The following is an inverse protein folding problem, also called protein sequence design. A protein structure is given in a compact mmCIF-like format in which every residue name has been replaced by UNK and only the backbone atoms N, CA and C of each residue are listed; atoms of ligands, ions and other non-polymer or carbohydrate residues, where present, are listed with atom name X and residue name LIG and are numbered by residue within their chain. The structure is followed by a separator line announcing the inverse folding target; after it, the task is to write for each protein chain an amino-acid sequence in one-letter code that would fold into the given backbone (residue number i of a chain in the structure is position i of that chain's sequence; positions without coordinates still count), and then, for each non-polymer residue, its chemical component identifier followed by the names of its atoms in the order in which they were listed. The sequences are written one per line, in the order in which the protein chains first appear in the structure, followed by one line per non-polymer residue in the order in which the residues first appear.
data_IF_343814481003
#
_entry.id   IF_343814481003
#
_cell.length_a   1.000
_cell.length_b   1.000
_cell.length_c   1.000
_cell.angle_alpha   90.00
_cell.angle_beta   90.00
_cell.angle_gamma   90.00
#
_symmetry.space_group_name_H-M   'P 1'
#
loop_
_entity.id
_entity.type
_entity.pdbx_description
1 polymer ?
#
# COMPACT_ATOMS: atom_id res chain seq x y z
N UNK A 1 1.88 29.78 -0.90
CA UNK A 1 1.39 28.73 -1.04
C UNK A 1 1.49 28.36 -2.78
N UNK A 2 2.22 27.43 -3.26
CA UNK A 2 1.96 26.90 -4.25
C UNK A 2 1.18 25.77 -4.59
N UNK A 3 0.89 25.61 -6.24
CA UNK A 3 0.16 24.27 -5.97
C UNK A 3 0.34 23.62 -5.82
N UNK A 4 1.63 22.80 -5.54
CA UNK A 4 2.33 21.54 -5.52
C UNK A 4 2.28 21.28 -3.79
N UNK A 5 2.27 22.68 -3.10
CA UNK A 5 2.22 22.83 -2.08
C UNK A 5 1.02 22.05 -1.17
N UNK A 6 -0.24 22.78 -1.88
CA UNK A 6 -1.68 22.57 -1.34
C UNK A 6 -1.80 21.08 -1.84
N UNK A 7 -1.78 20.73 -2.92
CA UNK A 7 -1.75 19.31 -3.62
C UNK A 7 -1.50 18.32 -2.62
N UNK A 8 -0.56 18.60 -1.87
CA UNK A 8 0.76 18.05 -1.43
C UNK A 8 -0.01 17.71 0.13
N UNK A 9 -0.20 18.90 0.75
CA UNK A 9 -1.09 18.97 1.99
C UNK A 9 -2.13 18.77 2.63
N UNK A 10 -3.08 18.51 1.24
CA UNK A 10 -4.94 18.25 1.40
C UNK A 10 -4.25 16.83 0.60
N UNK A 11 -3.60 16.15 0.04
CA UNK A 11 -3.78 14.92 0.19
C UNK A 11 -3.72 14.15 1.39
N UNK A 12 -2.55 14.56 2.04
CA UNK A 12 -2.68 13.94 3.67
C UNK A 12 -4.27 13.60 4.17
N UNK A 13 -4.85 14.95 4.38
CA UNK A 13 -6.57 14.66 4.66
C UNK A 13 -7.24 13.48 3.61
N UNK A 14 -7.26 14.09 2.73
CA UNK A 14 -7.74 12.98 1.87
C UNK A 14 -7.61 11.88 1.75
N UNK A 15 -6.59 11.03 1.88
CA UNK A 15 -6.38 9.88 1.90
C UNK A 15 -6.65 9.40 3.44
N UNK A 16 -6.41 10.30 4.42
CA UNK A 16 -6.93 9.72 5.89
C UNK A 16 -8.72 9.51 5.79
N UNK A 17 -9.37 10.61 5.20
CA UNK A 17 -10.46 10.62 5.17
C UNK A 17 -11.31 9.06 4.01
N UNK A 18 -10.53 9.89 3.07
CA UNK A 18 -10.81 8.20 1.97
C UNK A 18 -10.78 6.97 2.75
N UNK A 19 -9.48 6.57 3.71
CA UNK A 19 -9.53 5.77 4.52
C UNK A 19 -10.76 5.19 5.45
N UNK A 20 -10.95 6.53 6.37
CA UNK A 20 -12.24 6.06 7.48
C UNK A 20 -13.16 6.06 6.71
N UNK A 21 -13.53 5.90 5.45
CA UNK A 21 -15.06 6.29 4.62
C UNK A 21 -14.67 4.37 4.24
N UNK A 22 -13.51 4.42 3.73
CA UNK A 22 -13.11 2.80 3.62
C UNK A 22 -13.80 1.84 4.68
N UNK A 23 -12.89 2.23 5.53
CA UNK A 23 -13.13 1.51 7.42
C UNK A 23 -14.78 1.02 7.70
N UNK A 24 -15.54 2.45 7.33
CA UNK A 24 -17.06 1.91 7.86
C UNK A 24 -17.64 1.55 6.75
N UNK A 25 -17.16 1.18 5.31
CA UNK A 25 -17.32 0.56 4.14
C UNK A 25 -17.32 -1.12 4.74
N UNK A 26 -15.94 -1.46 5.06
CA UNK A 26 -15.60 -2.79 5.13
C UNK A 26 -16.17 -3.24 6.58
N UNK A 27 -16.58 -2.23 7.71
CA UNK A 27 -17.18 -3.41 8.61
C UNK A 27 -18.61 -3.46 8.81
N UNK A 28 -18.87 -2.65 7.73
CA UNK A 28 -20.61 -2.94 7.00
C UNK A 28 -20.59 -4.25 6.35
N UNK A 29 -19.80 -4.61 5.65
CA UNK A 29 -19.16 -5.65 4.46
C UNK A 29 -19.05 -7.09 5.14
N UNK A 30 -17.90 -6.92 6.75
CA UNK A 30 -17.46 -7.92 7.41
C UNK A 30 -18.64 -8.55 7.76
N UNK A 31 -20.11 -8.86 8.32
CA UNK A 31 -20.97 -9.29 8.68
C UNK A 31 -21.81 -10.32 7.80
N UNK A 32 -21.44 -9.56 6.66
CA UNK A 32 -22.32 -10.40 5.35
C UNK A 32 -21.14 -11.42 4.35
N UNK A 33 -19.93 -11.80 5.00
CA UNK A 33 -18.90 -12.69 4.59
C UNK A 33 -19.05 -14.02 5.59
N UNK A 34 -18.44 -15.09 4.82
CA UNK A 34 -18.42 -16.67 5.49
C UNK A 34 -16.99 -17.18 5.40
N UNK A 35 -16.97 -17.37 6.39
CA UNK A 35 -15.82 -18.19 7.30
C UNK A 35 -14.34 -17.30 7.02
N UNK A 36 -13.34 -18.00 6.19
CA UNK A 36 -12.25 -16.93 6.22
C UNK A 36 -12.13 -15.81 5.13
N UNK A 37 -12.68 -15.42 4.11
CA UNK A 37 -13.28 -14.60 3.82
C UNK A 37 -13.60 -13.28 4.65
N UNK A 38 -13.96 -13.40 5.78
CA UNK A 38 -14.34 -12.43 6.82
C UNK A 38 -12.67 -11.56 7.14
N UNK A 39 -11.64 -12.85 7.15
CA UNK A 39 -10.68 -12.39 7.50
C UNK A 39 -10.09 -10.96 6.04
N UNK A 40 -10.82 -11.23 5.08
CA UNK A 40 -10.42 -10.11 4.11
C UNK A 40 -10.48 -8.77 4.56
N UNK A 41 -11.86 -8.38 4.67
CA UNK A 41 -12.52 -7.47 5.32
C UNK A 41 -11.27 -6.91 6.52
N UNK A 42 -11.45 -7.80 7.73
CA UNK A 42 -10.86 -7.38 8.93
C UNK A 42 -9.05 -6.89 8.31
N UNK A 43 -8.34 -7.46 7.57
CA UNK A 43 -7.17 -7.32 7.27
C UNK A 43 -7.48 -5.51 6.26
N UNK A 44 -8.69 -5.62 5.54
CA UNK A 44 -8.72 -4.23 5.31
C UNK A 44 -9.19 -2.96 6.02
N UNK A 45 -9.63 -3.62 6.97
CA UNK A 45 -10.24 -2.26 7.69
C UNK A 45 -8.82 -2.00 8.93
N UNK A 46 -7.82 -3.23 9.45
CA UNK A 46 -6.71 -2.59 10.15
C UNK A 46 -5.88 -1.69 9.01
N UNK A 47 -5.67 -1.86 7.96
CA UNK A 47 -5.29 -1.50 6.28
C UNK A 47 -5.49 -0.04 6.37
N UNK A 48 -6.80 0.46 6.18
CA UNK A 48 -7.11 1.73 6.40
C UNK A 48 -7.71 2.29 7.44
N UNK A 49 -7.54 2.00 8.96
CA UNK A 49 -7.36 2.70 10.08
C UNK A 49 -6.09 2.79 10.26
N UNK A 50 -4.88 2.25 9.87
CA UNK A 50 -3.85 2.64 10.41
C UNK A 50 -3.57 3.62 9.48
N UNK A 51 -3.68 3.47 8.01
CA UNK A 51 -3.74 4.56 7.04
C UNK A 51 -4.14 5.68 7.33
N UNK A 52 -5.52 5.92 7.74
CA UNK A 52 -5.95 7.28 8.52
C UNK A 52 -5.29 7.92 9.71
N UNK A 53 -5.17 6.80 10.26
CA UNK A 53 -4.16 7.06 11.61
C UNK A 53 -3.15 8.28 11.49
N UNK A 54 -1.76 7.86 10.17
CA UNK A 54 -1.34 7.92 9.93
C UNK A 54 -0.89 9.62 9.25
N UNK A 55 -1.88 9.44 8.24
CA UNK A 55 -1.91 10.46 7.30
C UNK A 55 -2.90 11.73 8.12
N UNK A 56 -3.56 11.45 8.84
CA UNK A 56 -4.11 12.28 9.94
C UNK A 56 -3.05 12.80 10.89
N UNK A 57 -2.15 11.89 11.50
CA UNK A 57 -0.90 12.39 12.40
C UNK A 57 0.13 13.11 11.20
N UNK A 58 0.21 13.03 10.22
CA UNK A 58 1.05 14.29 9.32
C UNK A 58 0.38 15.46 8.38
N UNK A 59 -0.82 15.30 8.60
CA UNK A 59 -1.65 16.21 8.04
C UNK A 59 -1.51 17.09 9.45
N UNK A 60 -2.08 17.08 10.84
CA UNK A 60 -1.73 17.94 11.85
C UNK A 60 -0.14 17.86 12.19
N UNK A 61 0.83 17.74 12.13
CA UNK A 61 2.06 18.12 12.17
C UNK A 61 2.24 19.01 10.98
N UNK A 62 2.03 19.11 10.16
CA UNK A 62 1.90 20.22 8.63
C UNK A 62 1.08 21.45 9.09
N UNK A 63 0.36 21.33 9.46
CA UNK A 63 -1.06 22.39 9.86
C UNK A 63 -0.33 23.59 10.34
N UNK A 64 0.95 23.82 11.54
CA UNK A 64 1.48 24.45 11.41
C UNK A 64 2.21 25.70 10.12
N UNK A 65 3.01 24.87 9.55
CA UNK A 65 2.87 25.52 8.14
C UNK A 65 2.22 25.99 7.04
N UNK A 66 1.11 24.92 7.13
CA UNK A 66 0.18 25.40 6.37
C UNK A 66 -0.57 26.98 6.83
N UNK A 67 -0.56 27.09 7.97
CA UNK A 67 -1.39 28.40 8.33
C UNK A 67 -0.64 29.38 8.38
N UNK A 68 1.29 29.32 7.76
CA UNK A 68 1.50 30.74 7.61
C UNK A 68 2.24 30.93 6.52
N UNK A 69 1.18 30.43 5.45
CA UNK A 69 1.29 30.57 3.76
C UNK A 69 2.70 30.26 3.56
N UNK A 70 3.12 29.07 3.71
CA UNK A 70 4.74 28.50 2.69
C UNK A 70 4.96 28.28 1.79
N UNK A 71 6.21 28.52 1.32
CA UNK A 71 6.29 27.85 -0.10
C UNK A 71 6.80 26.52 -0.34
N UNK A 72 7.50 25.72 -1.10
CA UNK A 72 7.38 24.35 -1.07
C UNK A 72 9.12 24.04 -0.34
N UNK A 73 9.83 24.74 -0.33
CA UNK A 73 11.21 24.36 0.67
C UNK A 73 10.71 24.81 2.03
N UNK A 74 9.88 25.10 2.86
CA UNK A 74 9.55 25.18 3.95
C UNK A 74 8.65 23.73 4.33
N UNK A 75 8.02 23.09 3.19
CA UNK A 75 6.98 22.53 3.10
C UNK A 75 8.23 21.14 3.62
N UNK A 76 9.24 21.22 2.29
CA UNK A 76 10.18 20.06 2.36
C UNK A 76 10.99 19.93 3.77
N UNK A 77 11.10 21.20 4.85
CA UNK A 77 11.85 21.02 5.65
C UNK A 77 10.88 20.67 6.58
N UNK A 78 9.33 20.94 6.59
CA UNK A 78 8.92 20.54 7.46
C UNK A 78 8.31 18.52 7.50
N UNK A 79 8.48 18.30 6.55
CA UNK A 79 8.48 16.50 5.92
C UNK A 79 9.62 16.75 6.08
N UNK A 80 10.70 16.91 6.32
CA UNK A 80 12.12 16.21 6.47
C UNK A 80 11.95 16.05 8.39
N UNK A 81 10.98 16.53 9.11
CA UNK A 81 10.90 16.40 10.23
C UNK A 81 9.74 15.20 10.86
N UNK A 82 9.19 14.86 9.30
CA UNK A 82 8.40 13.75 10.17
C UNK A 82 9.16 12.44 10.71
N UNK A 83 9.10 11.73 11.45
CA UNK A 83 9.54 10.47 11.90
C UNK A 83 9.49 9.61 10.48
N UNK A 84 10.57 9.19 9.82
CA UNK A 84 10.78 8.52 8.96
C UNK A 84 10.34 6.49 9.50
N UNK A 85 10.61 6.85 10.36
CA UNK A 85 10.64 5.15 10.77
C UNK A 85 9.48 4.64 11.13
N UNK A 86 8.38 5.93 11.44
CA UNK A 86 6.84 5.48 12.16
C UNK A 86 6.02 5.34 10.55
N UNK A 87 6.66 5.78 9.22
CA UNK A 87 6.46 5.64 7.79
C UNK A 87 6.61 4.27 7.38
N UNK A 88 7.78 3.65 7.60
CA UNK A 88 8.13 2.56 7.31
C UNK A 88 7.83 1.17 8.30
N UNK A 89 7.37 1.57 9.42
CA UNK A 89 7.00 0.76 10.78
C UNK A 89 5.29 0.31 10.43
N UNK A 90 4.63 1.41 9.30
CA UNK A 90 3.25 1.44 9.34
C UNK A 90 3.46 0.62 7.81
N UNK A 91 4.53 0.54 7.11
CA UNK A 91 4.66 0.14 6.06
C UNK A 91 5.05 -1.12 6.03
N UNK A 92 5.64 -1.90 6.96
CA UNK A 92 5.67 -3.31 7.06
C UNK A 92 4.45 -3.93 7.76
N UNK A 93 3.65 -3.47 8.37
CA UNK A 93 2.59 -3.70 8.89
C UNK A 93 1.54 -3.94 7.92
N UNK A 94 1.16 -3.23 7.07
CA UNK A 94 -0.06 -2.95 6.37
C UNK A 94 0.64 -3.41 4.78
N UNK A 95 1.91 -3.68 4.03
CA UNK A 95 2.49 -4.17 3.06
C UNK A 95 2.19 -5.85 3.23
N UNK A 96 2.70 -6.18 4.75
CA UNK A 96 2.49 -7.89 5.05
C UNK A 96 0.85 -7.89 4.91
N UNK A 97 -0.17 -7.16 5.38
CA UNK A 97 -1.25 -7.61 5.53
C UNK A 97 -2.17 -8.19 4.03
N UNK A 98 -1.72 -6.76 3.19
CA UNK A 98 -1.89 -6.52 1.70
C UNK A 98 -1.66 -7.93 0.91
N UNK A 99 -0.03 -8.81 0.79
CA UNK A 99 0.15 -9.72 0.64
C UNK A 99 -0.79 -10.93 0.80
N UNK A 100 -0.80 -11.26 2.25
CA UNK A 100 -1.39 -12.33 2.44
C UNK A 100 -2.84 -12.34 2.06
N UNK A 101 -3.17 -11.33 1.26
CA UNK A 101 -4.74 -11.49 0.97
C UNK A 101 -4.70 -12.14 -0.36
N UNK A 102 -3.74 -11.88 -0.77
CA UNK A 102 -3.34 -13.11 -1.75
C UNK A 102 -3.30 -14.40 -2.07
N UNK A 103 -3.05 -15.29 -0.90
CA UNK A 103 -3.27 -16.85 -0.71
C UNK A 103 -4.19 -17.31 -0.38
N UNK A 104 -5.18 -15.81 0.81
CA UNK A 104 -6.20 -16.04 0.96
C UNK A 104 -7.35 -16.06 0.12
N UNK A 105 -7.22 -15.16 -1.18
CA UNK A 105 -8.41 -15.11 -1.85
C UNK A 105 -7.74 -16.26 -3.02
N UNK A 106 -6.83 -17.01 -2.99
CA UNK A 106 -6.17 -18.36 -4.17
C UNK A 106 -6.65 -19.37 -3.24
N UNK A 107 -6.85 -19.43 -2.39
CA UNK A 107 -7.40 -20.61 -1.24
C UNK A 107 -5.85 -21.49 -0.91
N UNK A 108 -5.55 -20.92 0.53
CA UNK A 108 -4.56 -21.33 1.11
C UNK A 108 -4.04 -22.88 1.61
N UNK A 109 -5.14 -23.68 1.01
CA UNK A 109 -5.20 -25.42 0.87
C UNK A 109 -4.56 -25.40 -0.42
N UNK A 110 -4.64 -24.34 -1.28
CA UNK A 110 -4.33 -24.38 -2.68
C UNK A 110 -2.91 -24.20 -2.92
N UNK A 111 -2.72 -22.94 -2.46
CA UNK A 111 -1.25 -22.59 -2.52
C UNK A 111 -0.28 -22.67 -1.15
N UNK A 112 -0.49 -23.38 0.00
CA UNK A 112 0.36 -23.48 1.07
C UNK A 112 0.87 -22.49 1.90
N UNK A 113 0.45 -22.37 2.85
CA UNK A 113 0.83 -21.99 4.30
C UNK A 113 2.41 -21.32 4.19
N UNK A 114 3.21 -21.95 3.81
CA UNK A 114 4.83 -21.77 3.29
C UNK A 114 4.56 -20.73 2.36
N UNK A 115 3.69 -20.53 1.33
CA UNK A 115 3.70 -19.45 0.04
C UNK A 115 3.49 -18.13 0.59
N UNK A 116 2.24 -18.30 1.45
CA UNK A 116 2.02 -16.83 2.17
C UNK A 116 3.50 -16.26 3.37
N UNK A 117 4.12 -17.51 4.28
CA UNK A 117 4.96 -16.81 5.37
C UNK A 117 5.96 -16.53 4.21
N UNK A 118 6.54 -16.70 2.89
CA UNK A 118 8.01 -16.67 2.02
C UNK A 118 7.08 -15.56 2.09
N UNK A 119 5.92 -14.90 1.03
CA UNK A 119 6.08 -13.38 0.71
C UNK A 119 6.01 -12.76 1.78
N UNK A 120 5.44 -12.40 2.75
CA UNK A 120 5.67 -11.65 4.31
C UNK A 120 7.38 -11.81 4.93
N UNK A 121 8.02 -12.96 4.65
CA UNK A 121 9.79 -12.08 4.51
C UNK A 121 10.34 -11.54 3.36
N UNK A 122 9.59 -11.69 2.23
CA UNK A 122 10.46 -11.14 1.31
C UNK A 122 10.07 -9.11 1.26
N UNK A 123 8.80 -9.02 1.54
CA UNK A 123 8.04 -7.77 1.98
C UNK A 123 8.89 -7.37 3.35
N UNK A 124 9.10 -7.87 4.50
CA UNK A 124 9.84 -7.21 5.31
C UNK A 124 11.20 -6.98 4.90
N UNK A 125 11.82 -8.00 3.97
CA UNK A 125 13.61 -7.35 3.47
C UNK A 125 13.14 -6.41 2.03
N UNK A 126 11.98 -6.17 1.80
CA UNK A 126 11.91 -5.49 0.66
C UNK A 126 11.87 -3.45 1.19
N UNK A 127 10.75 -3.50 2.05
CA UNK A 127 10.51 -2.70 3.27
C UNK A 127 12.02 -2.22 3.47
N UNK A 128 12.50 -2.91 4.83
CA UNK A 128 13.80 -2.91 5.58
C UNK A 128 15.01 -2.13 4.40
N UNK A 129 14.92 -2.96 3.03
CA UNK A 129 15.93 -1.92 2.07
C UNK A 129 15.41 -0.72 1.70
N UNK A 130 14.76 -0.82 1.69
CA UNK A 130 13.86 0.56 1.12
C UNK A 130 13.84 1.38 2.22
N UNK A 131 13.89 1.53 3.66
CA UNK A 131 14.31 2.14 4.72
C UNK A 131 15.64 3.01 4.43
N UNK A 132 16.59 1.57 4.21
CA UNK A 132 17.90 1.99 4.12
C UNK A 132 18.20 2.75 3.29
N UNK A 133 17.76 2.90 1.86
CA UNK A 133 17.64 3.42 1.17
C UNK A 133 17.17 4.96 1.53
N UNK A 134 16.20 5.45 1.69
CA UNK A 134 15.59 6.59 1.91
C UNK A 134 16.54 7.17 3.17
N UNK A 135 16.67 6.68 4.12
CA UNK A 135 17.16 7.02 5.32
C UNK A 135 18.94 7.59 4.66
N UNK A 136 19.61 7.29 3.76
CA UNK A 136 20.53 7.41 3.22
C UNK A 136 20.42 8.57 2.57
N UNK A 137 19.67 9.38 1.65
CA UNK A 137 19.06 10.52 1.00
C UNK A 137 19.08 11.69 1.95
N UNK A 138 18.36 11.25 3.20
CA UNK A 138 18.07 12.40 3.99
C UNK A 138 19.22 12.55 5.16
N UNK A 139 20.23 11.61 4.79
CA UNK A 139 21.32 12.40 5.88
C UNK A 139 22.30 12.87 4.77
N UNK A 140 22.26 13.42 4.09
CA UNK A 140 23.00 14.39 3.45
C UNK A 140 23.85 14.37 2.56
N UNK A 141 23.91 13.33 1.98
CA UNK A 141 25.01 13.63 0.41
C UNK A 141 24.63 13.34 -0.74
N UNK A 142 23.46 13.64 -0.86
CA UNK A 142 22.42 13.49 -2.55
C UNK A 142 22.18 11.71 -2.40
N UNK A 143 22.67 12.35 -4.08
CA UNK A 143 21.80 10.38 -4.35
C UNK A 143 23.67 9.76 -4.21
N UNK A 144 23.43 9.18 -3.00
CA UNK A 144 24.88 8.10 -3.13
C UNK A 144 24.33 7.00 -3.82
N UNK A 145 25.49 6.17 -3.72
CA UNK A 145 25.98 5.07 -4.31
C UNK A 145 25.10 3.99 -3.09
N UNK A 146 25.07 4.32 -2.05
CA UNK A 146 24.34 3.25 -0.98
C UNK A 146 22.87 3.50 -1.38
N UNK A 147 22.20 4.59 -1.65
CA UNK A 147 21.08 5.05 -1.97
C UNK A 147 20.53 4.28 -2.88
N UNK A 148 21.48 4.30 -3.70
CA UNK A 148 21.33 3.14 -5.26
C UNK A 148 21.10 1.84 -4.96
N UNK A 149 22.06 1.48 -4.29
CA UNK A 149 22.29 0.27 -3.72
C UNK A 149 20.79 -0.09 -3.37
N UNK A 150 20.57 0.14 -2.23
CA UNK A 150 19.39 -0.52 -1.59
C UNK A 150 17.87 -0.11 -2.09
N UNK A 151 18.02 0.94 -2.92
CA UNK A 151 16.83 1.08 -4.09
C UNK A 151 16.51 0.37 -4.78
N UNK A 152 17.64 -0.20 -5.81
CA UNK A 152 17.95 -1.37 -6.44
C UNK A 152 17.80 -2.73 -6.14
N UNK A 153 18.05 -2.82 -5.07
CA UNK A 153 18.07 -4.21 -4.19
C UNK A 153 16.71 -4.47 -3.68
N UNK A 154 15.35 -3.16 -2.67
CA UNK A 154 14.00 -2.93 -2.53
C UNK A 154 13.17 -3.93 -3.80
N UNK A 155 13.66 -2.82 -5.24
CA UNK A 155 13.19 -3.35 -6.39
C UNK A 155 13.36 -4.73 -6.70
N UNK A 156 14.70 -5.04 -6.26
CA UNK A 156 14.49 -6.73 -7.30
C UNK A 156 13.90 -8.13 -6.11
N UNK A 157 13.87 -7.44 -5.36
CA UNK A 157 12.75 -8.14 -3.76
C UNK A 157 11.32 -8.05 -4.63
N UNK A 158 10.55 -6.99 -4.83
CA UNK A 158 9.58 -6.65 -5.30
C UNK A 158 8.88 -7.39 -6.76
N UNK A 159 9.72 -7.28 -7.44
CA UNK A 159 10.04 -8.15 -9.06
C UNK A 159 10.11 -9.90 -8.67
N UNK A 160 10.63 -9.96 -7.86
CA UNK A 160 10.81 -11.55 -7.17
C UNK A 160 9.52 -12.00 -6.57
N UNK A 161 9.18 -10.91 -5.92
CA UNK A 161 7.64 -11.46 -5.12
C UNK A 161 6.31 -11.14 -6.28
N UNK A 162 6.93 -10.49 -7.45
CA UNK A 162 5.60 -10.22 -8.30
C UNK A 162 5.78 -11.40 -9.48
N UNK A 163 6.86 -11.67 -9.65
CA UNK A 163 7.09 -13.61 -10.17
C UNK A 163 6.50 -14.21 -9.71
N UNK A 164 6.94 -14.44 -8.21
CA UNK A 164 6.34 -15.86 -7.60
C UNK A 164 4.83 -15.91 -7.07
N UNK A 165 4.14 -14.69 -7.47
CA UNK A 165 2.98 -14.18 -7.38
C UNK A 165 1.71 -14.70 -8.59
N UNK A 166 2.86 -14.28 -9.79
CA UNK A 166 2.20 -14.56 -10.89
C UNK A 166 2.45 -15.91 -11.30
N UNK A 167 3.54 -16.75 -11.05
CA UNK A 167 3.60 -18.40 -10.71
C UNK A 167 2.58 -18.81 -10.39
N UNK A 168 2.01 -18.35 -8.86
CA UNK A 168 0.98 -19.37 -8.15
C UNK A 168 -0.44 -19.01 -8.84
N UNK A 169 -0.65 -17.45 -9.97
CA UNK A 169 -1.55 -17.16 -10.53
C UNK A 169 -1.70 -18.28 -11.40
N UNK A 170 -0.66 -18.73 -12.37
CA UNK A 170 -0.93 -19.60 -13.42
C UNK A 170 -0.71 -20.80 -12.92
N UNK A 171 -0.67 -21.13 -11.77
CA UNK A 171 -0.73 -22.55 -11.18
C UNK A 171 -2.50 -23.22 -10.76
N UNK A 172 -3.10 -21.87 -10.75
CA UNK A 172 -4.47 -22.38 -9.82
C UNK A 172 -5.42 -22.69 -11.41
N UNK A 173 -6.38 -23.50 -11.18
CA UNK A 173 -7.21 -24.24 -11.91
C UNK A 173 -8.18 -23.18 -12.59
N UNK A 174 -8.31 -21.97 -13.35
CA UNK A 174 -8.83 -20.97 -13.55
C UNK A 174 -10.36 -21.42 -13.57
N UNK A 175 -10.94 -22.57 -14.10
CA UNK A 175 -12.09 -23.19 -14.73
C UNK A 175 -12.34 -23.64 -12.97
N UNK A 176 -12.10 -23.42 -11.53
CA UNK A 176 -12.47 -23.63 -10.91
C UNK A 176 -12.87 -22.38 -10.19
N UNK A 177 -12.72 -21.07 -10.15
CA UNK A 177 -13.06 -19.60 -10.04
C UNK A 177 -14.17 -19.09 -10.31
N UNK A 178 -15.05 -18.46 -9.33
CA UNK A 178 -15.72 -17.77 -9.74
C UNK A 178 -15.31 -16.54 -10.68
N UNK A 179 -16.03 -15.91 -11.52
CA UNK A 179 -15.66 -15.06 -12.44
C UNK A 179 -14.93 -13.84 -11.26
N UNK A 180 -15.96 -13.24 -10.53
CA UNK A 180 -15.49 -12.49 -9.28
C UNK A 180 -14.30 -12.93 -8.75
N UNK A 181 -13.64 -13.73 -8.32
CA UNK A 181 -12.83 -14.13 -8.02
C UNK A 181 -11.25 -14.12 -8.73
N UNK A 182 -11.50 -14.77 -10.40
CA UNK A 182 -10.33 -14.60 -10.81
C UNK A 182 -9.79 -13.43 -11.30
N UNK A 183 -11.16 -12.62 -11.62
CA UNK A 183 -10.94 -11.32 -11.69
C UNK A 183 -10.37 -9.99 -10.69
N UNK A 184 -10.78 -10.36 -9.56
CA UNK A 184 -10.31 -10.20 -8.38
C UNK A 184 -8.29 -10.24 -8.23
N UNK A 185 -8.31 -11.81 -8.37
CA UNK A 185 -7.44 -11.92 -8.82
C UNK A 185 -5.92 -11.25 -9.45
N UNK A 186 -6.89 -11.10 -10.65
CA UNK A 186 -6.04 -10.53 -12.19
C UNK A 186 -5.87 -8.92 -11.53
N UNK A 187 -6.78 -8.31 -10.86
CA UNK A 187 -6.64 -7.14 -10.48
C UNK A 187 -5.92 -6.38 -9.70
N UNK A 188 -5.65 -7.54 -8.54
CA UNK A 188 -4.82 -7.23 -7.40
C UNK A 188 -3.43 -7.83 -7.72
N UNK A 189 -3.12 -8.50 -8.77
CA UNK A 189 -2.22 -8.16 -9.34
C UNK A 189 -1.53 -7.50 -9.94
N UNK A 190 -2.04 -6.31 -10.74
CA UNK A 190 -1.99 -5.22 -11.50
C UNK A 190 -1.39 -4.25 -10.49
N UNK A 191 -2.50 -4.18 -9.99
CA UNK A 191 -2.61 -3.28 -8.12
C UNK A 191 -1.03 -3.44 -7.32
N UNK A 192 -0.69 -4.29 -7.79
CA UNK A 192 0.61 -5.12 -7.08
C UNK A 192 1.71 -4.34 -8.20
N UNK A 193 1.90 -4.83 -9.24
CA UNK A 193 2.85 -4.53 -10.28
C UNK A 193 2.73 -3.35 -10.38
N UNK A 194 1.59 -2.46 -10.91
CA UNK A 194 1.62 -1.09 -11.57
C UNK A 194 1.09 -0.13 -9.80
N UNK A 195 0.25 -0.64 -9.15
CA UNK A 195 -0.14 0.50 -8.42
C UNK A 195 0.90 0.40 -7.28
N UNK A 196 1.60 -0.67 -7.11
CA UNK A 196 3.00 -0.39 -5.89
C UNK A 196 4.07 0.32 -6.83
N UNK A 197 4.39 0.32 -8.02
CA UNK A 197 5.03 0.82 -8.97
C UNK A 197 5.03 2.78 -7.98
N UNK A 198 4.07 2.93 -7.79
CA UNK A 198 4.10 4.12 -7.38
C UNK A 198 4.70 4.85 -6.37
N UNK A 199 5.20 4.03 -5.50
CA UNK A 199 5.77 4.06 -4.11
C UNK A 199 7.44 4.16 -4.97
N UNK A 200 8.12 3.36 -5.65
CA UNK A 200 9.13 3.60 -5.97
C UNK A 200 9.62 4.60 -6.76
N UNK A 201 8.26 5.10 -7.82
CA UNK A 201 8.43 6.56 -8.46
C UNK A 201 8.43 7.49 -7.21
N UNK A 202 7.74 7.60 -6.11
CA UNK A 202 7.86 8.51 -5.38
C UNK A 202 9.66 8.67 -4.64
N UNK A 203 10.14 7.84 -4.55
CA UNK A 203 11.27 7.29 -4.21
C UNK A 203 12.41 7.71 -4.71
N UNK A 204 12.35 7.40 -6.24
CA UNK A 204 12.73 8.07 -7.58
C UNK A 204 12.61 9.84 -7.38
N UNK A 205 11.54 10.49 -7.37
CA UNK A 205 11.32 11.94 -7.49
C UNK A 205 12.52 12.19 -6.30
N UNK A 206 12.45 12.24 -5.09
CA UNK A 206 13.07 12.36 -4.13
C UNK A 206 14.60 12.34 -4.35
N UNK A 207 14.76 11.44 -5.65
CA UNK A 207 16.22 11.40 -5.15
C UNK A 207 16.81 12.15 -6.78
N UNK A 208 16.07 12.53 -7.87
CA UNK A 208 16.42 13.48 -9.01
C UNK A 208 15.83 14.59 -9.08
N UNK A 209 14.93 14.96 -8.54
CA UNK A 209 14.52 15.98 -8.39
C UNK A 209 15.18 17.58 -7.78
N UNK A 210 15.13 18.33 -7.60
CA UNK A 210 15.37 19.62 -6.74
C UNK A 210 15.14 19.39 -5.60
N UNK A 211 15.90 19.25 -3.94
CA UNK A 211 15.58 18.49 -2.98
C UNK A 211 13.86 19.23 -2.62
N UNK A 212 13.47 20.49 -2.42
CA UNK A 212 12.19 20.79 -1.92
C UNK A 212 11.45 20.33 -2.58
N UNK A 213 11.20 20.17 -4.06
CA UNK A 213 10.02 19.90 -4.49
C UNK A 213 10.13 18.72 -4.96
N UNK A 214 11.38 17.46 -4.65
CA UNK A 214 11.28 16.17 -4.92
C UNK A 214 11.12 15.63 -3.54
N UNK A 215 10.72 16.41 -2.75
CA UNK A 215 10.36 15.70 -1.11
C UNK A 215 9.27 15.66 -1.31
N UNK A 216 8.56 17.06 -1.39
CA UNK A 216 7.10 17.63 -1.35
C UNK A 216 6.40 16.71 -2.41
N UNK A 217 6.82 16.29 -3.80
CA UNK A 217 6.37 15.55 -4.48
C UNK A 217 5.98 13.94 -4.50
N UNK A 218 7.39 13.67 -3.53
CA UNK A 218 7.32 12.23 -3.08
C UNK A 218 6.06 11.81 -2.05
N UNK A 219 5.50 12.82 -1.32
CA UNK A 219 5.12 13.16 -0.54
C UNK A 219 3.50 12.70 -0.94
N UNK A 220 3.58 13.73 -2.04
CA UNK A 220 1.91 13.34 -3.02
C UNK A 220 1.66 12.09 -3.75
N UNK A 221 2.87 11.77 -4.26
CA UNK A 221 2.79 10.99 -4.94
C UNK A 221 2.72 9.03 -4.01
N UNK A 222 3.15 9.22 -2.82
CA UNK A 222 2.90 8.44 -2.20
C UNK A 222 1.52 8.20 -1.47
N UNK A 223 0.94 9.15 -0.80
CA UNK A 223 -0.67 9.61 -0.63
C UNK A 223 -1.40 9.28 -2.31
N UNK A 224 -1.30 9.53 -2.76
CA UNK A 224 -1.85 9.15 -4.24
C UNK A 224 -1.49 7.64 -4.82
N UNK A 225 -0.67 6.68 -3.98
CA UNK A 225 -0.29 5.08 -3.89
C UNK A 225 -0.87 4.90 -2.75
N UNK A 226 -1.21 5.59 -1.47
CA UNK A 226 -2.10 4.74 -0.46
C UNK A 226 -3.72 4.88 -0.95
N UNK A 227 -3.92 5.79 -1.79
CA UNK A 227 -5.46 6.00 -1.59
C UNK A 227 -5.80 4.87 -3.15
N UNK A 228 -4.85 4.33 -4.03
CA UNK A 228 -4.83 3.07 -4.75
C UNK A 228 -4.25 1.93 -4.20
N UNK A 229 -3.62 1.94 -3.70
CA UNK A 229 -3.08 0.20 -3.07
C UNK A 229 -4.00 0.23 -1.49
N UNK A 230 -4.19 0.75 -1.37
CA UNK A 230 -5.09 0.23 0.31
C UNK A 230 -6.58 0.74 0.15
N UNK A 231 -6.89 1.80 -0.39
CA UNK A 231 -8.37 2.11 -0.54
C UNK A 231 -9.30 1.55 -1.67
N UNK A 232 -8.69 1.71 -2.95
CA UNK A 232 -9.10 1.08 -4.18
C UNK A 232 -8.91 -0.49 -4.00
N UNK A 233 -7.76 -0.74 -3.31
CA UNK A 233 -7.73 -2.24 -3.43
C UNK A 233 -8.50 -3.17 -2.20
N UNK A 234 -8.92 -2.41 -1.16
CA UNK A 234 -9.75 -3.28 0.09
C UNK A 234 -11.03 -3.06 -0.93
N UNK A 235 -11.99 -1.75 -1.30
CA UNK A 235 -12.95 -2.42 -1.69
C UNK A 235 -12.91 -3.25 -3.05
N UNK A 236 -11.94 -3.63 -3.86
CA UNK A 236 -11.86 -4.29 -4.90
C UNK A 236 -12.06 -5.99 -3.91
N UNK A 237 -11.13 -6.00 -3.07
CA UNK A 237 -10.77 -7.46 -2.34
C UNK A 237 -12.38 -7.96 -1.74
N UNK A 238 -12.74 -6.86 -0.76
CA UNK A 238 -14.37 -7.23 -0.41
C UNK A 238 -14.87 -7.42 -1.07
N UNK A 239 -14.91 -6.65 -2.01
CA UNK A 239 -16.17 -6.63 -3.00
C UNK A 239 -15.93 -7.94 -3.39
N UNK A 240 -15.09 -9.11 -3.70
CA UNK A 240 -14.61 -10.06 -4.58
C UNK A 240 -15.20 -10.99 -3.21
N UNK A 241 -14.18 -10.63 -2.29
CA UNK A 241 -15.20 -11.51 -0.92
C UNK A 241 -16.66 -11.69 -0.70
N UNK A 242 -17.52 -10.76 -0.88
CA UNK A 242 -18.93 -10.98 -0.86
C UNK A 242 -19.67 -11.68 -2.19
N UNK A 243 -18.95 -11.33 -3.30
CA UNK A 243 -19.42 -11.97 -4.35
C UNK A 243 -19.24 -13.66 -4.18
N UNK A 244 -18.03 -14.27 -3.61
CA UNK A 244 -17.60 -15.55 -3.65
C UNK A 244 -18.58 -16.17 -2.25
N UNK A 245 -18.61 -15.15 -1.16
CA UNK A 245 -19.76 -15.59 0.04
C UNK A 245 -21.43 -15.78 -0.65
N UNK A 246 -21.93 -15.46 -1.23
CA UNK A 246 -22.97 -15.49 -2.24
C UNK A 246 -23.21 -16.62 -2.90
N UNK A 247 -21.80 -16.93 -3.87
CA UNK A 247 -21.91 -18.40 -4.41
C UNK A 247 -21.94 -19.22 -3.52
N UNK A 248 -21.10 -19.30 -2.49
CA UNK A 248 -21.41 -20.39 -1.22
C UNK A 248 -22.72 -20.71 -0.83
N UNK A 249 -23.56 -19.63 -0.49
CA UNK A 249 -24.68 -19.60 0.01
C UNK A 249 -25.97 -20.13 -0.97
N UNK A 250 -25.83 -19.47 -2.56
CA UNK A 250 -26.41 -19.86 -3.33
C UNK A 250 -26.12 -21.78 -3.56
N UNK A 251 -24.66 -22.59 -3.56
CA UNK A 251 -24.79 -23.76 -3.68
C UNK A 251 -25.06 -24.61 -2.45
N UNK A 252 -24.86 -24.25 -1.04
CA UNK A 252 -25.41 -24.74 0.34
C UNK A 252 -26.71 -24.53 0.37
N UNK A 253 -27.47 -23.86 -0.32
CA UNK A 253 -29.09 -23.75 0.17
C UNK A 253 -30.05 -24.60 -1.02
N UNK A 254 -29.13 -25.24 -2.13
CA UNK A 254 -29.57 -26.14 -3.23
C UNK A 254 -29.29 -27.68 -2.34
#
# INVERSE_FOLDING_TARGET
MTTLFNLTYFSFLTCGLAAILAVVYFVIQAPKLTGRLRLLALLNIIVCAASSVLHLYFFTRLQPIAAGAAGVQEMAAAIGELPLMVRYGYWLATTAMLIVMFPLLMGIERVGAAFAVKLVIIDFAMISTGYLGERSILSGDGVSLTALTWFTVSGMLWMYMTFSIFQALRRLPGEELIPAQRDALIYMFFFFLIGWAIFPAGFFYAMVFDSGVGVVLREFTVNVGDIVNKVLWGFLVVYAAREISKSLRAEGGA
#
